data_IF_209982033313
#
_entry.id   IF_209982033313
#
_cell.length_a   1.000
_cell.length_b   1.000
_cell.length_c   1.000
_cell.angle_alpha   90.00
_cell.angle_beta   90.00
_cell.angle_gamma   90.00
#
_symmetry.space_group_name_H-M   'P 1'
#
loop_
_entity.id
_entity.type
_entity.pdbx_description
1 polymer ?
#
# COMPACT_ATOMS: atom_id res chain seq x y z
N UNK A 1 -2.51 -22.86 -16.46
CA UNK A 1 -3.42 -22.19 -16.08
C UNK A 1 -3.49 -21.59 -15.12
N UNK A 2 -2.32 -20.36 -15.49
CA UNK A 2 -1.46 -19.31 -14.10
C UNK A 2 -2.67 -18.56 -13.57
N UNK A 3 -2.81 -18.98 -12.36
CA UNK A 3 -3.43 -18.09 -10.78
C UNK A 3 -2.62 -16.89 -11.09
N UNK A 4 -3.32 -15.89 -11.95
CA UNK A 4 -3.18 -14.33 -12.02
C UNK A 4 -3.52 -13.87 -10.68
N UNK A 5 -2.77 -14.20 -9.62
CA UNK A 5 -2.47 -12.58 -8.19
C UNK A 5 -2.50 -11.61 -9.23
N UNK A 6 -2.87 -11.22 -9.26
CA UNK A 6 -2.53 -9.61 -10.15
C UNK A 6 -1.87 -9.10 -9.41
N UNK A 7 -0.62 -9.26 -9.48
CA UNK A 7 0.33 -8.57 -8.64
C UNK A 7 0.29 -6.70 -8.53
N UNK A 8 0.34 -6.21 -7.60
CA UNK A 8 0.16 -4.86 -7.57
C UNK A 8 1.37 -4.66 -8.32
N UNK A 9 1.76 -3.74 -9.24
CA UNK A 9 2.83 -3.71 -9.92
C UNK A 9 3.69 -2.30 -9.80
N UNK A 10 4.97 -2.11 -10.61
CA UNK A 10 5.05 -0.17 -10.02
C UNK A 10 4.42 0.06 -11.70
N UNK A 11 4.33 1.10 -12.14
CA UNK A 11 4.19 2.43 -11.05
C UNK A 11 2.84 2.30 -9.84
N UNK A 12 2.27 1.19 -9.89
CA UNK A 12 1.45 1.83 -8.84
C UNK A 12 1.17 1.38 -7.89
N UNK A 13 1.84 0.14 -7.13
CA UNK A 13 2.28 0.32 -5.84
C UNK A 13 3.02 1.41 -5.37
N UNK A 14 4.05 2.01 -6.32
CA UNK A 14 4.85 3.47 -5.92
C UNK A 14 3.88 4.51 -5.52
N UNK A 15 2.68 4.56 -6.16
CA UNK A 15 1.49 6.18 -5.82
C UNK A 15 0.73 4.95 -4.58
N UNK A 16 0.55 3.70 -4.53
CA UNK A 16 -0.25 3.55 -2.94
C UNK A 16 0.74 4.21 -2.21
N UNK A 17 1.99 3.70 -1.81
CA UNK A 17 3.18 3.77 -1.02
C UNK A 17 2.89 5.34 -0.68
N UNK A 18 3.41 6.03 -1.56
CA UNK A 18 3.62 7.34 -1.65
C UNK A 18 1.95 7.93 -0.68
N UNK A 19 0.68 7.53 -1.50
CA UNK A 19 -0.79 8.15 -1.20
C UNK A 19 -0.58 7.59 0.87
N UNK A 20 -0.12 6.19 0.96
CA UNK A 20 -0.43 6.15 2.50
C UNK A 20 0.58 7.00 3.19
N UNK A 21 1.74 7.26 2.88
CA UNK A 21 2.55 7.95 3.17
C UNK A 21 2.16 9.07 3.80
N UNK A 22 1.91 10.37 2.68
CA UNK A 22 1.10 10.86 2.81
C UNK A 22 -0.27 11.71 3.68
N UNK A 23 -1.29 10.67 3.55
CA UNK A 23 -2.56 10.43 4.67
C UNK A 23 -1.94 9.84 6.17
N UNK A 24 -0.68 9.74 5.83
CA UNK A 24 -0.42 9.57 7.76
C UNK A 24 0.43 10.72 8.06
N UNK A 25 0.64 11.77 7.34
CA UNK A 25 1.43 12.55 7.62
C UNK A 25 3.23 12.61 7.49
N UNK A 26 3.62 10.91 7.13
CA UNK A 26 4.76 10.84 7.49
C UNK A 26 5.79 11.08 6.07
N UNK A 27 7.18 11.39 7.00
CA UNK A 27 8.25 11.52 5.85
C UNK A 27 8.72 10.04 5.18
N UNK A 28 9.75 9.92 4.15
CA UNK A 28 9.94 9.20 3.93
C UNK A 28 10.35 7.67 4.99
N UNK A 29 11.56 8.58 6.08
CA UNK A 29 11.89 7.99 7.01
C UNK A 29 11.33 7.28 7.82
N UNK A 30 10.41 8.44 8.36
CA UNK A 30 9.53 7.96 9.40
C UNK A 30 8.49 6.41 8.89
N UNK A 31 7.98 6.64 7.82
CA UNK A 31 7.46 5.78 7.07
C UNK A 31 8.17 4.56 6.84
N UNK A 32 9.58 4.65 6.45
CA UNK A 32 10.38 3.15 6.15
C UNK A 32 10.77 2.74 7.90
N UNK A 33 10.65 3.53 8.87
CA UNK A 33 10.89 3.08 10.07
C UNK A 33 9.53 2.56 10.93
N UNK A 34 8.33 2.67 10.12
CA UNK A 34 7.29 2.36 10.25
C UNK A 34 6.79 0.88 9.69
N UNK A 35 7.56 0.38 8.61
CA UNK A 35 7.52 -0.61 8.05
C UNK A 35 8.98 -1.44 8.20
N UNK A 36 9.90 -0.91 9.34
CA UNK A 36 10.97 -1.66 9.40
C UNK A 36 11.95 -1.99 8.23
N UNK A 37 11.91 -0.87 7.44
CA UNK A 37 13.34 -0.91 6.30
C UNK A 37 13.77 0.39 5.95
N UNK A 38 14.78 0.22 5.74
CA UNK A 38 15.82 1.50 5.61
C UNK A 38 15.03 2.60 4.06
N UNK A 39 15.09 3.71 4.91
CA UNK A 39 14.57 4.42 3.98
C UNK A 39 14.86 4.57 2.24
N UNK A 40 15.97 3.95 1.63
CA UNK A 40 16.30 4.08 0.23
C UNK A 40 15.53 3.10 0.03
N UNK A 41 14.76 2.28 0.90
CA UNK A 41 13.66 1.20 0.00
C UNK A 41 12.56 1.91 -0.31
N UNK A 42 12.04 2.72 0.65
CA UNK A 42 10.71 3.05 0.40
C UNK A 42 11.01 4.30 -0.81
N UNK A 43 11.89 5.01 -0.78
CA UNK A 43 12.54 5.87 -1.95
C UNK A 43 12.54 4.79 -3.32
N UNK A 44 12.94 3.92 -3.45
CA UNK A 44 13.05 3.13 -4.53
C UNK A 44 11.78 2.59 -5.10
N UNK A 45 10.72 2.28 -3.84
CA UNK A 45 9.82 2.10 -4.08
C UNK A 45 8.59 3.00 -4.89
N UNK A 46 8.86 4.03 -3.69
CA UNK A 46 7.79 5.41 -4.49
C UNK A 46 8.45 6.05 -6.07
N UNK A 47 9.64 5.55 -6.30
CA UNK A 47 9.86 5.99 -7.48
C UNK A 47 9.81 4.52 -8.86
N UNK A 48 9.32 4.40 -8.63
CA UNK A 48 9.46 2.65 -9.51
C UNK A 48 10.26 2.19 -9.91
N UNK A 49 11.38 2.18 -8.87
CA UNK A 49 13.01 1.43 -9.21
C UNK A 49 12.98 -0.04 -8.57
N UNK A 50 12.26 -0.43 -8.08
CA UNK A 50 12.07 -2.08 -7.10
C UNK A 50 10.61 -2.15 -6.97
N UNK A 51 10.09 -3.16 -6.92
CA UNK A 51 9.27 -3.80 -6.26
C UNK A 51 9.09 -4.22 -5.09
N UNK A 52 7.93 -3.80 -4.02
CA UNK A 52 8.15 -4.80 -2.46
C UNK A 52 7.66 -5.74 -2.60
N UNK A 53 8.39 -6.49 -1.14
CA UNK A 53 7.98 -8.13 -1.53
C UNK A 53 6.31 -7.94 -0.83
N UNK A 54 5.96 -9.22 -1.21
CA UNK A 54 4.84 -9.77 -0.42
C UNK A 54 4.51 -9.73 0.84
N UNK A 55 5.78 -9.46 1.59
CA UNK A 55 5.81 -9.16 2.91
C UNK A 55 5.30 -7.44 3.21
N UNK A 56 6.20 -7.22 3.04
CA UNK A 56 5.90 -5.45 2.82
C UNK A 56 4.68 -4.95 2.32
N UNK A 57 4.33 -5.57 1.23
CA UNK A 57 2.59 -5.54 0.84
C UNK A 57 1.96 -5.99 1.71
N UNK A 58 1.86 -6.81 2.35
CA UNK A 58 1.30 -7.16 3.30
C UNK A 58 0.98 -6.36 4.61
N UNK A 59 2.19 -5.51 4.98
CA UNK A 59 2.08 -4.60 5.95
C UNK A 59 1.78 -3.20 5.50
N UNK A 60 1.28 -2.84 4.53
CA UNK A 60 0.81 -2.17 3.88
C UNK A 60 -0.68 -2.33 3.94
N UNK A 61 -0.80 -3.54 3.79
CA UNK A 61 -2.52 -3.56 3.69
C UNK A 61 -3.30 -3.71 5.06
N UNK A 62 -2.11 -4.32 6.18
CA UNK A 62 -2.39 -3.63 7.19
C UNK A 62 -3.04 -2.93 8.21
N UNK A 63 -1.71 -1.85 7.91
CA UNK A 63 -1.79 -0.51 8.09
C UNK A 63 -3.02 0.15 7.53
N UNK A 64 -3.37 0.01 6.38
CA UNK A 64 -4.62 0.67 5.43
C UNK A 64 -5.80 -0.34 6.36
N UNK A 65 -5.97 -0.92 6.84
CA UNK A 65 -6.91 -1.73 7.45
C UNK A 65 -7.04 -0.96 8.71
N UNK A 66 -5.70 -0.74 9.07
CA UNK A 66 -5.92 -0.24 10.30
C UNK A 66 -6.55 1.20 10.66
N UNK A 67 -6.53 2.00 9.69
CA UNK A 67 -6.53 3.43 9.21
C UNK A 67 -8.21 3.08 9.29
N UNK A 68 -8.75 2.43 8.31
CA UNK A 68 -10.27 2.46 8.04
C UNK A 68 -11.22 2.12 8.90
N UNK A 69 -10.55 1.48 10.42
CA UNK A 69 -11.46 1.49 11.74
C UNK A 69 -11.34 2.74 12.75
N UNK A 70 -10.11 3.65 11.69
CA UNK A 70 -9.84 5.34 12.40
C UNK A 70 -11.46 5.97 12.91
N UNK A 71 -11.79 6.49 14.21
CA UNK A 71 -12.59 7.60 14.94
C UNK A 71 -12.59 8.80 13.33
N UNK A 72 -11.46 9.19 12.68
CA UNK A 72 -11.42 10.16 12.34
C UNK A 72 -12.13 9.98 11.04
N UNK A 73 -12.97 10.23 10.95
CA UNK A 73 -13.62 10.46 9.63
C UNK A 73 -13.02 10.24 8.38
N UNK A 74 -12.32 11.55 8.06
CA UNK A 74 -11.71 11.58 6.72
C UNK A 74 -10.08 10.69 6.46
N UNK A 75 -9.70 10.12 7.73
CA UNK A 75 -8.66 9.03 7.26
C UNK A 75 -9.61 7.55 7.55
N UNK A 76 -10.15 7.15 7.96
CA UNK A 76 -11.17 6.25 7.52
C UNK A 76 -11.49 6.30 6.07
N UNK A 77 -12.12 7.10 5.65
CA UNK A 77 -12.96 7.19 4.21
C UNK A 77 -11.28 6.93 3.20
N UNK A 78 -10.54 7.86 3.27
CA UNK A 78 -9.52 7.87 2.55
C UNK A 78 -8.59 6.41 2.35
N UNK A 79 -8.59 6.14 3.43
CA UNK A 79 -7.85 4.52 4.03
C UNK A 79 -8.46 3.40 3.25
N UNK A 80 -9.80 3.50 3.38
CA UNK A 80 -11.04 2.51 2.84
C UNK A 80 -10.43 2.56 1.10
N UNK A 81 -10.79 3.80 0.74
CA UNK A 81 -10.87 4.02 -0.48
C UNK A 81 -9.23 3.81 -1.12
N UNK A 82 -8.41 3.90 -0.55
CA UNK A 82 -7.11 3.05 -1.17
C UNK A 82 -7.19 1.60 -1.04
N UNK A 83 -7.91 1.11 0.06
CA UNK A 83 -8.00 -0.44 -0.22
C UNK A 83 -8.33 -0.82 -1.29
N UNK A 84 -9.73 -0.14 -1.72
CA UNK A 84 -10.50 -0.44 -2.76
C UNK A 84 -10.05 -0.29 -3.86
N UNK A 85 -9.34 0.75 -3.91
CA UNK A 85 -8.89 0.93 -5.36
C UNK A 85 -7.45 0.09 -5.34
N UNK A 86 -6.37 -0.08 -4.65
CA UNK A 86 -5.43 -1.16 -4.72
C UNK A 86 -5.51 -2.76 -3.94
N UNK A 87 -7.17 -2.79 -3.54
CA UNK A 87 -6.49 -4.36 -2.85
C UNK A 87 -8.05 -4.69 -3.13
N UNK A 88 -9.36 -4.79 -3.95
CA UNK A 88 -10.41 -5.20 -3.66
C UNK A 88 -10.40 -6.98 -4.86
N UNK A 89 -10.82 -7.30 -4.16
CA UNK A 89 -10.57 -8.75 -4.00
C UNK A 89 -10.61 -9.29 -5.49
N UNK A 90 -9.91 -9.95 -5.48
CA UNK A 90 -9.33 -10.92 -6.98
C UNK A 90 -10.44 -12.07 -7.31
N UNK A 91 -12.15 -11.46 -7.30
CA UNK A 91 -13.08 -12.04 -7.90
C UNK A 91 -13.69 -11.67 -9.17
N UNK A 92 -13.33 -11.63 -10.06
CA UNK A 92 -14.06 -11.76 -10.89
C UNK A 92 -13.20 -12.28 -12.31
N UNK A 93 -13.03 -13.63 -12.02
CA UNK A 93 -12.83 -14.60 -13.56
C UNK A 93 -13.11 -15.64 -12.67
N UNK A 94 -14.49 -15.86 -12.63
CA UNK A 94 -14.61 -17.50 -12.93
C UNK A 94 -16.08 -16.92 -13.62
N UNK A 95 -16.56 -17.07 -14.88
CA UNK A 95 -17.55 -17.80 -16.35
C UNK A 95 -16.55 -19.10 -16.93
#
# INVERSE_FOLDING_TARGET
MTKKTVALGQPEVGHLIRALRHLTGLSQEQFAAALGVAFSTINRWENGRMQPSPLALKQIQTMLRELSGSPVIQLQEQSQALLEHYFTEMESTIQ
#
